data_IF_307211858100
#
_entry.id   IF_307211858100
#
_cell.length_a   1.000
_cell.length_b   1.000
_cell.length_c   1.000
_cell.angle_alpha   90.00
_cell.angle_beta   90.00
_cell.angle_gamma   90.00
#
_symmetry.space_group_name_H-M   'P 1'
#
loop_
_entity.id
_entity.type
_entity.pdbx_description
1 polymer ?
#
# COMPACT_ATOMS: atom_id res chain seq x y z
N UNK A 1 -1.32 -6.43 -10.70
CA UNK A 1 -1.69 -6.51 -8.81
C UNK A 1 -2.35 -5.88 -8.21
N UNK A 2 -2.91 -5.31 -7.50
CA UNK A 2 -2.99 -4.70 -6.23
C UNK A 2 -1.96 -4.28 -5.49
N UNK A 3 -1.17 -5.23 -5.32
CA UNK A 3 -0.36 -5.58 -4.34
C UNK A 3 1.38 -4.80 -4.87
N UNK A 4 1.45 -5.02 -6.40
CA UNK A 4 2.52 -4.03 -7.12
C UNK A 4 2.22 -2.64 -7.08
N UNK A 5 0.92 -2.49 -6.69
CA UNK A 5 0.48 -0.82 -6.98
C UNK A 5 0.79 0.13 -5.35
N UNK A 6 0.55 -1.02 -4.85
CA UNK A 6 0.52 -0.33 -3.35
C UNK A 6 1.43 -0.20 -2.44
N UNK A 7 2.20 -1.62 -2.52
CA UNK A 7 3.56 -2.25 -1.87
C UNK A 7 4.69 -2.82 -3.06
N UNK A 8 5.33 -1.86 -3.73
CA UNK A 8 6.19 -2.60 -4.76
C UNK A 8 7.37 -2.84 -3.90
N UNK A 9 8.13 -4.33 -4.14
CA UNK A 9 9.16 -4.43 -4.23
C UNK A 9 10.22 -4.34 -4.21
N UNK A 10 10.88 -3.84 -5.24
CA UNK A 10 11.41 -2.90 -5.97
C UNK A 10 11.95 -1.70 -5.45
N UNK A 11 10.99 -1.17 -5.15
CA UNK A 11 11.31 0.44 -4.39
C UNK A 11 10.43 0.78 -3.04
N UNK A 12 11.07 1.41 -2.66
CA UNK A 12 10.73 1.95 -1.07
C UNK A 12 9.15 2.46 -1.48
N UNK A 13 8.11 2.40 -0.80
CA UNK A 13 6.83 2.76 -0.91
C UNK A 13 6.50 3.35 -0.02
N UNK A 14 7.12 3.54 1.05
CA UNK A 14 6.75 4.51 2.18
C UNK A 14 7.69 5.78 2.60
N UNK A 15 7.39 6.39 3.28
CA UNK A 15 8.16 7.15 4.14
C UNK A 15 7.98 7.51 5.75
N UNK A 16 8.45 8.29 6.68
CA UNK A 16 8.21 8.43 8.01
C UNK A 16 8.26 10.10 7.99
N UNK A 17 7.63 11.00 8.64
CA UNK A 17 7.54 11.85 9.04
C UNK A 17 6.95 12.36 10.54
N UNK A 18 7.11 13.73 10.87
CA UNK A 18 6.33 14.45 11.96
C UNK A 18 4.55 14.58 11.09
N UNK A 19 3.80 14.32 11.80
CA UNK A 19 2.65 15.14 11.25
C UNK A 19 2.93 16.57 11.34
N UNK A 20 2.10 17.05 9.78
CA UNK A 20 2.18 18.48 10.10
C UNK A 20 1.20 19.28 10.87
N UNK A 21 0.20 19.22 11.00
CA UNK A 21 -0.28 19.63 12.37
C UNK A 21 0.00 19.99 14.13
N UNK A 22 1.54 18.97 14.23
CA UNK A 22 2.01 18.82 15.66
C UNK A 22 3.05 19.69 15.60
N UNK A 23 3.15 20.48 16.78
CA UNK A 23 4.19 21.24 17.02
C UNK A 23 5.57 21.94 16.66
N UNK A 24 5.67 20.13 16.57
CA UNK A 24 7.20 19.48 16.01
C UNK A 24 7.01 19.80 14.89
N UNK A 25 6.38 19.69 14.04
CA UNK A 25 5.98 19.48 12.46
C UNK A 25 7.34 20.21 11.75
N UNK A 26 7.49 21.57 12.24
CA UNK A 26 8.58 22.20 11.72
C UNK A 26 10.54 21.65 11.69
N UNK A 27 10.42 20.81 12.59
CA UNK A 27 11.28 19.91 12.54
C UNK A 27 11.78 19.26 11.26
N UNK A 28 10.45 18.84 10.47
CA UNK A 28 10.37 18.00 9.44
C UNK A 28 11.47 18.11 8.06
N UNK A 29 11.84 19.43 8.41
CA UNK A 29 12.60 20.31 7.42
C UNK A 29 14.17 20.38 8.20
N UNK A 30 14.11 19.91 9.09
CA UNK A 30 15.84 20.16 9.75
C UNK A 30 16.24 18.80 9.55
N UNK A 31 17.47 18.95 9.07
CA UNK A 31 18.61 18.08 8.54
C UNK A 31 18.71 16.84 9.03
N UNK A 32 19.29 16.71 10.46
CA UNK A 32 19.56 15.83 11.23
C UNK A 32 18.07 14.96 11.68
N UNK A 33 16.74 15.64 11.92
CA UNK A 33 15.79 14.93 11.92
C UNK A 33 15.20 13.99 10.34
N UNK A 34 15.44 14.74 9.35
CA UNK A 34 14.50 14.19 8.14
C UNK A 34 15.71 12.74 7.59
N UNK A 35 16.82 13.03 7.84
CA UNK A 35 18.03 12.33 7.81
C UNK A 35 17.74 11.15 8.54
N UNK A 36 17.08 11.10 9.92
CA UNK A 36 16.96 9.84 11.14
C UNK A 36 15.68 9.02 10.11
N UNK A 37 14.46 9.67 9.90
CA UNK A 37 13.48 9.50 9.46
C UNK A 37 13.52 8.35 8.01
N UNK A 38 14.37 9.24 7.51
CA UNK A 38 14.96 8.42 5.98
C UNK A 38 15.52 7.22 6.43
N UNK A 39 16.71 7.47 7.52
CA UNK A 39 17.34 5.63 7.49
C UNK A 39 16.38 4.87 8.44
N UNK A 40 15.40 5.10 9.27
CA UNK A 40 14.65 4.64 10.11
C UNK A 40 13.85 4.13 9.30
N UNK A 41 12.84 4.56 7.89
CA UNK A 41 12.28 4.19 7.12
C UNK A 41 13.06 2.83 6.23
N UNK A 42 14.07 3.67 5.81
CA UNK A 42 15.02 2.40 4.87
C UNK A 42 15.19 0.94 5.75
N UNK A 43 15.72 0.86 7.12
CA UNK A 43 16.04 -0.32 8.21
C UNK A 43 14.72 -0.75 7.83
N UNK A 44 13.30 -0.25 8.19
CA UNK A 44 12.25 -0.99 8.53
C UNK A 44 11.97 -1.87 7.04
N UNK A 45 11.88 -0.75 5.80
CA UNK A 45 11.80 -1.61 4.62
C UNK A 45 12.69 -2.81 4.71
N UNK A 46 14.45 -2.49 4.81
CA UNK A 46 15.02 -3.61 4.38
C UNK A 46 14.45 -5.11 6.03
N UNK A 47 14.20 -4.62 6.62
CA UNK A 47 13.50 -6.00 7.53
C UNK A 47 12.23 -6.61 7.13
N UNK A 48 11.34 -5.61 6.53
CA UNK A 48 10.04 -5.98 5.34
C UNK A 48 10.71 -7.02 4.69
N UNK A 49 11.82 -6.52 3.96
CA UNK A 49 12.14 -7.40 2.85
C UNK A 49 12.64 -8.79 3.12
N UNK A 50 13.59 -8.84 4.22
CA UNK A 50 13.68 -10.12 4.57
C UNK A 50 13.22 -10.55 5.77
N UNK A 51 11.66 -10.53 5.45
CA UNK A 51 10.57 -10.79 6.04
C UNK A 51 10.11 -11.63 5.34
N UNK A 52 8.91 -12.81 5.99
CA UNK A 52 7.94 -13.14 5.22
C UNK A 52 6.86 -11.77 4.83
N UNK A 53 6.73 -10.85 4.81
CA UNK A 53 6.15 -9.88 4.58
C UNK A 53 5.07 -10.11 3.52
N UNK A 54 5.89 -9.84 2.36
CA UNK A 54 5.11 -9.91 0.84
C UNK A 54 4.66 -11.26 0.27
N UNK A 55 5.08 -12.00 1.00
CA UNK A 55 4.27 -13.53 0.99
C UNK A 55 3.10 -13.41 1.59
N UNK A 56 2.83 -13.50 2.63
CA UNK A 56 1.79 -12.68 3.57
C UNK A 56 0.35 -11.70 3.08
N UNK A 57 1.38 -10.94 2.42
CA UNK A 57 0.62 -9.59 1.90
C UNK A 57 0.17 -10.29 0.73
N UNK A 58 0.45 -10.83 -0.24
CA UNK A 58 0.02 -11.22 -1.10
C UNK A 58 -1.38 -12.18 -1.00
N UNK A 59 -0.95 -13.34 -0.05
CA UNK A 59 -2.69 -14.12 0.44
C UNK A 59 -3.32 -13.21 1.00
N UNK A 60 -3.32 -12.14 1.81
CA UNK A 60 -3.85 -11.28 2.40
C UNK A 60 -4.62 -10.16 1.39
N UNK A 61 -3.82 -9.61 0.27
CA UNK A 61 -4.66 -9.47 -0.82
C UNK A 61 -5.35 -10.24 -1.73
N UNK A 62 -5.36 -11.11 -1.31
CA UNK A 62 -6.48 -12.20 -2.50
C UNK A 62 -7.94 -12.46 -1.24
N UNK A 63 -7.66 -12.52 0.25
CA UNK A 63 -8.36 -12.60 0.85
C UNK A 63 -9.33 -11.54 1.09
N UNK A 64 -8.57 -10.30 0.63
CA UNK A 64 -8.93 -8.86 1.05
C UNK A 64 -10.07 -8.81 -0.46
N UNK A 65 -10.14 -9.19 -1.34
CA UNK A 65 -10.89 -8.92 -2.44
C UNK A 65 -11.98 -10.19 -2.53
N UNK A 66 -11.43 -11.08 -2.09
CA UNK A 66 -12.62 -12.40 -2.16
C UNK A 66 -13.58 -12.19 -1.09
N UNK A 67 -13.13 -11.53 0.52
CA UNK A 67 -14.25 -11.62 1.27
C UNK A 67 -13.86 -10.41 2.56
N UNK A 68 -13.62 -9.86 2.16
CA UNK A 68 -13.61 -8.07 2.33
C UNK A 68 -13.32 -7.92 3.64
N UNK A 69 -12.43 -8.67 4.06
CA UNK A 69 -11.96 -8.24 5.10
C UNK A 69 -10.35 -9.52 5.25
N UNK A 70 -9.47 -8.45 6.09
CA UNK A 70 -8.87 -9.32 6.09
C UNK A 70 -8.13 -9.33 8.26
N UNK A 71 -7.13 -9.87 8.13
CA UNK A 71 -6.68 -9.54 9.83
C UNK A 71 -4.84 -10.50 9.63
N UNK A 72 -3.91 -9.26 10.00
CA UNK A 72 -2.62 -10.16 9.96
C UNK A 72 -2.28 -9.94 11.28
N UNK A 73 -1.58 -10.79 11.93
CA UNK A 73 -0.85 -10.90 13.20
C UNK A 73 0.76 -10.67 13.07
N UNK A 74 1.32 -9.46 13.50
CA UNK A 74 2.69 -9.37 13.20
C UNK A 74 3.11 -9.54 14.88
N UNK A 75 4.46 -10.37 14.83
CA UNK A 75 4.84 -10.51 16.06
C UNK A 75 6.81 -10.27 15.70
N UNK A 76 7.16 -10.01 16.50
CA UNK A 76 8.76 -10.45 16.49
C UNK A 76 9.20 -11.34 16.55
N UNK A 77 10.33 -12.01 15.64
CA UNK A 77 10.72 -13.61 15.91
C UNK A 77 11.54 -13.37 17.26
N UNK A 78 11.44 -14.62 18.11
CA UNK A 78 11.90 -14.73 19.04
C UNK A 78 13.41 -15.18 18.47
N UNK A 79 14.35 -14.57 19.21
CA UNK A 79 16.14 -14.56 19.43
C UNK A 79 16.23 -14.82 20.46
N UNK A 80 17.04 -15.56 20.84
CA UNK A 80 17.63 -15.79 22.35
C UNK A 80 17.68 -14.50 23.28
N UNK A 81 18.82 -13.74 21.70
CA UNK A 81 19.06 -12.49 22.29
C UNK A 81 18.67 -10.92 22.35
N UNK A 82 19.21 -10.21 22.91
CA UNK A 82 18.00 -8.92 23.38
C UNK A 82 17.58 -8.22 21.88
N UNK A 83 18.38 -8.33 21.04
CA UNK A 83 18.33 -7.29 19.92
C UNK A 83 17.17 -8.16 18.89
N UNK A 84 16.99 -6.99 17.90
CA UNK A 84 15.67 -7.47 17.17
C UNK A 84 16.42 -8.25 15.98
N UNK A 85 15.67 -8.89 16.12
CA UNK A 85 15.62 -10.48 15.31
C UNK A 85 14.96 -10.99 14.06
N UNK A 86 14.03 -9.34 13.34
CA UNK A 86 13.12 -9.30 12.76
C UNK A 86 11.71 -9.61 12.85
N UNK A 87 10.98 -9.65 11.59
CA UNK A 87 9.76 -9.60 11.95
C UNK A 87 8.82 -10.69 11.39
N UNK A 88 7.85 -11.24 12.14
CA UNK A 88 7.07 -12.33 11.34
C UNK A 88 5.70 -12.14 11.59
N UNK A 89 4.89 -12.26 10.20
CA UNK A 89 3.78 -12.08 9.94
C UNK A 89 3.04 -13.37 9.49
N UNK A 90 1.94 -13.39 9.94
CA UNK A 90 0.71 -14.59 9.60
C UNK A 90 -0.70 -14.21 9.28
N UNK A 91 -1.29 -14.43 8.44
CA UNK A 91 -2.34 -14.25 8.04
C UNK A 91 -3.24 -14.95 8.69
N UNK A 92 -4.39 -14.51 9.33
CA UNK A 92 -5.44 -15.40 9.83
C UNK A 92 -6.60 -15.30 8.95
N UNK A 93 -7.09 -16.66 8.61
CA UNK A 93 -8.28 -17.24 7.59
C UNK A 93 -9.56 -16.35 7.88
N UNK A 94 -10.46 -15.88 7.22
CA UNK A 94 -11.66 -15.06 7.53
C UNK A 94 -12.39 -16.61 8.42
N UNK A 95 -13.02 -15.91 9.27
CA UNK A 95 -13.82 -17.47 9.98
C UNK A 95 -13.15 -18.00 10.75
N UNK A 96 -11.81 -17.58 10.67
CA UNK A 96 -10.89 -18.12 12.58
C UNK A 96 -11.03 -16.99 12.91
N UNK A 97 -11.28 -15.98 13.16
CA UNK A 97 -10.98 -14.70 14.17
C UNK A 97 -12.33 -13.65 14.12
N UNK A 98 -12.47 -13.20 14.97
CA UNK A 98 -13.58 -12.53 15.57
C UNK A 98 -12.97 -11.23 15.83
N UNK A 99 -13.49 -9.87 15.92
CA UNK A 99 -12.75 -8.67 16.54
C UNK A 99 -14.49 -7.66 16.53
N UNK A 100 -13.47 -7.01 17.38
CA UNK A 100 -14.61 -5.51 17.74
C UNK A 100 -14.12 -4.36 17.61
N UNK A 101 -14.59 -3.08 17.90
CA UNK A 101 -14.46 -1.61 17.92
C UNK A 101 -14.33 -1.56 19.03
N UNK A 102 -13.80 -0.03 18.92
CA UNK A 102 -13.71 1.05 20.39
C UNK A 102 -15.13 1.76 19.87
N UNK A 103 -15.20 2.60 20.77
CA UNK A 103 -16.36 3.68 20.22
C UNK A 103 -15.69 4.85 18.83
N UNK A 104 -14.74 4.53 18.70
CA UNK A 104 -14.10 5.97 17.60
C UNK A 104 -14.19 4.47 16.38
N UNK A 105 -14.79 3.33 16.49
CA UNK A 105 -14.54 2.53 15.29
C UNK A 105 -13.27 1.98 14.69
N UNK A 106 -12.23 2.28 15.95
CA UNK A 106 -11.38 1.69 15.54
C UNK A 106 -10.95 0.10 16.01
N UNK A 107 -10.70 -1.07 15.65
CA UNK A 107 -10.14 -2.40 15.87
C UNK A 107 -9.30 -2.57 17.48
N UNK A 108 -9.80 -2.53 18.13
CA UNK A 108 -9.27 -2.94 19.59
C UNK A 108 -9.15 -4.25 20.46
N UNK A 109 -9.81 -5.18 19.76
CA UNK A 109 -10.68 -6.51 20.37
C UNK A 109 -10.04 -7.28 19.32
N UNK A 110 -9.45 -8.35 19.33
CA UNK A 110 -8.99 -9.58 18.25
C UNK A 110 -9.41 -11.04 19.32
N UNK A 111 -10.16 -12.31 18.58
CA UNK A 111 -10.50 -13.34 19.10
C UNK A 111 -9.66 -13.95 18.11
N UNK A 112 -8.69 -15.05 18.17
CA UNK A 112 -8.71 -15.64 17.26
C UNK A 112 -8.72 -17.28 17.76
N UNK A 113 -9.14 -18.03 16.77
CA UNK A 113 -9.42 -19.88 17.29
C UNK A 113 -8.20 -20.16 15.96
N UNK A 114 -7.57 -21.36 16.40
CA UNK A 114 -5.81 -22.04 15.36
C UNK A 114 -6.02 -23.10 16.32
N UNK A 115 -5.72 -24.24 15.48
CA UNK A 115 -4.88 -26.05 16.34
C UNK A 115 -4.14 -25.80 16.02
N UNK A 116 -3.59 -26.73 17.19
CA UNK A 116 -2.09 -26.94 17.24
C UNK A 116 -2.24 -28.87 17.71
N UNK A 117 -1.28 -29.36 17.40
CA UNK A 117 -0.97 -30.77 17.79
C UNK A 117 -0.61 -30.68 18.66
N UNK A 118 -0.84 -31.55 19.54
CA UNK A 118 0.07 -31.79 20.72
C UNK A 118 1.35 -31.80 21.01
N UNK A 119 2.24 -32.11 20.19
CA UNK A 119 3.73 -32.00 19.61
C UNK A 119 3.56 -30.34 20.01
N UNK A 120 3.06 -29.70 18.94
CA UNK A 120 3.25 -28.19 18.86
C UNK A 120 2.87 -27.42 20.21
N UNK A 121 1.84 -27.57 20.98
CA UNK A 121 1.29 -27.09 22.29
C UNK A 121 2.49 -27.57 22.60
N UNK A 122 3.37 -28.61 23.26
CA UNK A 122 4.27 -28.99 24.19
C UNK A 122 5.57 -27.81 23.62
N UNK A 123 5.43 -27.62 22.51
CA UNK A 123 6.59 -26.72 21.49
C UNK A 123 6.74 -25.01 22.10
N UNK A 124 5.60 -24.97 22.24
CA UNK A 124 4.35 -23.28 22.15
C UNK A 124 4.51 -22.75 23.37
N UNK A 125 3.90 -23.72 24.61
CA UNK A 125 3.88 -23.27 25.93
C UNK A 125 4.57 -24.52 27.11
N UNK A 126 4.37 -24.03 28.05
CA UNK A 126 5.12 -24.53 29.45
C UNK A 126 4.40 -26.42 29.47
N UNK A 127 5.20 -26.70 30.12
CA UNK A 127 4.59 -28.40 30.25
C UNK A 127 3.28 -28.34 31.32
N UNK A 128 3.69 -27.26 32.30
CA UNK A 128 2.98 -27.11 33.35
C UNK A 128 1.25 -26.37 33.04
N UNK A 129 1.54 -25.73 32.00
CA UNK A 129 0.35 -25.48 31.74
C UNK A 129 -0.60 -25.64 30.64
N UNK A 130 -0.12 -27.05 30.27
CA UNK A 130 -0.59 -27.85 29.45
C UNK A 130 -1.89 -28.99 30.42
N UNK A 131 -3.44 -28.80 29.33
CA UNK A 131 -4.48 -29.44 29.98
C UNK A 131 -3.72 -31.21 30.37
N UNK A 132 -3.91 -32.00 30.87
CA UNK A 132 -3.88 -33.49 31.08
C UNK A 132 -4.47 -34.44 29.83
N UNK A 133 -5.02 -33.96 29.26
CA UNK A 133 -5.86 -34.33 27.91
C UNK A 133 -4.53 -34.18 26.77
N UNK A 134 -3.95 -32.96 27.06
CA UNK A 134 -2.71 -33.07 25.90
C UNK A 134 -1.61 -33.35 26.38
N UNK A 135 -1.20 -33.51 27.74
CA UNK A 135 0.06 -34.52 28.10
C UNK A 135 -0.32 -35.88 28.29
N UNK A 136 -1.08 -36.66 28.71
CA UNK A 136 -1.30 -37.65 27.59
C UNK A 136 -1.15 -38.22 26.25
N UNK A 137 -1.78 -37.23 24.95
CA UNK A 137 -1.20 -37.38 23.89
C UNK A 137 -0.64 -37.73 23.56
N UNK A 138 0.93 -36.72 24.41
CA UNK A 138 2.18 -36.51 23.91
C UNK A 138 2.89 -37.76 23.95
N UNK A 139 2.38 -39.17 24.80
CA UNK A 139 2.87 -40.44 24.22
C UNK A 139 2.06 -40.76 23.52
N UNK A 140 1.08 -41.27 23.53
CA UNK A 140 -0.46 -41.99 22.92
C UNK A 140 -0.01 -41.73 21.83
N UNK A 141 -0.51 -40.19 21.38
CA UNK A 141 -0.71 -39.28 19.88
C UNK A 141 -0.28 -38.09 19.92
N UNK A 142 0.95 -37.46 19.62
CA UNK A 142 1.37 -36.39 19.67
C UNK A 142 0.82 -35.80 18.12
N UNK A 143 0.24 -36.14 17.39
CA UNK A 143 -0.45 -35.26 16.10
C UNK A 143 -1.92 -35.05 16.65
N UNK A 144 -2.43 -35.36 17.67
CA UNK A 144 -4.00 -35.22 18.08
C UNK A 144 -3.92 -33.71 18.65
N UNK A 145 -4.87 -33.33 16.82
CA UNK A 145 -5.20 -31.64 17.01
C UNK A 145 -5.77 -31.16 18.40
N UNK A 146 -5.64 -30.06 18.69
CA UNK A 146 -6.68 -29.19 19.88
C UNK A 146 -6.64 -27.52 19.40
N UNK A 147 -7.81 -27.33 20.17
CA UNK A 147 -8.47 -26.16 19.62
C UNK A 147 -8.10 -25.31 21.05
N UNK A 148 -6.90 -24.00 20.06
CA UNK A 148 -6.36 -22.60 21.50
C UNK A 148 -7.00 -21.56 20.62
N UNK A 149 -7.96 -20.98 21.70
CA UNK A 149 -8.60 -19.52 21.28
C UNK A 149 -7.46 -18.39 21.73
N UNK A 150 -7.10 -17.65 20.96
CA UNK A 150 -6.15 -16.19 21.76
C UNK A 150 -7.15 -14.82 21.60
N UNK A 151 -7.13 -14.63 22.74
CA UNK A 151 -7.76 -13.28 23.27
C UNK A 151 -7.17 -12.22 23.40
N UNK A 152 -6.80 -11.46 22.61
CA UNK A 152 -6.19 -9.59 22.79
C UNK A 152 -7.27 -8.94 22.95
N UNK A 153 -7.13 -7.88 23.93
CA UNK A 153 -8.12 -6.67 24.40
C UNK A 153 -7.37 -6.00 24.85
N UNK A 154 -7.94 -4.43 25.32
CA UNK A 154 -7.13 -3.75 25.84
C UNK A 154 -6.85 -4.03 27.49
N UNK A 155 -6.43 -3.12 28.25
CA UNK A 155 -5.87 -3.54 29.22
C UNK A 155 -6.47 -2.61 30.12
N UNK A 156 -7.77 -2.62 30.73
CA UNK A 156 -8.63 -1.96 31.52
C UNK A 156 -7.68 -1.79 32.61
N UNK A 157 -6.55 -1.99 33.37
CA UNK A 157 -5.95 -2.41 34.84
C UNK A 157 -4.56 -1.76 34.39
N UNK A 158 -4.59 -0.87 33.23
CA UNK A 158 -3.06 0.08 32.65
C UNK A 158 -3.29 0.95 33.71
N UNK A 159 -1.97 0.73 34.40
CA UNK A 159 -2.08 1.74 35.58
C UNK A 159 -0.55 2.57 34.78
N UNK A 160 -1.10 4.55 34.58
CA UNK A 160 -0.38 4.98 33.82
C UNK A 160 1.07 4.83 34.71
N UNK A 161 2.00 5.44 33.85
CA UNK A 161 3.25 5.44 34.30
C UNK A 161 4.25 4.35 34.89
N UNK A 162 3.71 3.32 35.31
CA UNK A 162 4.44 2.25 34.98
C UNK A 162 5.07 1.73 33.96
N UNK A 163 6.30 1.58 33.86
CA UNK A 163 7.18 1.17 32.72
C UNK A 163 6.67 -0.37 31.94
N UNK A 164 6.35 -1.56 33.25
CA UNK A 164 5.79 -2.67 32.61
C UNK A 164 3.74 -2.80 32.65
N UNK A 165 3.75 -1.97 31.80
CA UNK A 165 1.98 -1.27 31.98
C UNK A 165 2.01 -1.94 30.58
N UNK A 166 1.49 -3.26 29.84
CA UNK A 166 1.41 -3.55 28.55
C UNK A 166 -0.40 -2.75 28.30
N UNK A 167 0.00 -2.27 27.08
CA UNK A 167 -1.61 -1.47 26.52
C UNK A 167 -2.70 -2.62 25.99
N UNK A 168 -2.41 -3.66 26.24
CA UNK A 168 -3.18 -4.41 25.86
C UNK A 168 -2.66 -6.13 26.17
N UNK A 169 -3.82 -6.93 26.84
CA UNK A 169 -3.50 -7.92 27.30
C UNK A 169 -4.49 -9.46 26.49
N UNK A 170 -3.31 -10.43 26.61
CA UNK A 170 -2.85 -11.43 25.87
C UNK A 170 -2.91 -12.49 26.50
N UNK A 171 -4.35 -13.98 26.25
CA UNK A 171 -4.51 -14.64 27.14
C UNK A 171 -4.69 -15.89 25.50
N UNK A 172 -3.68 -17.18 25.73
CA UNK A 172 -3.75 -17.84 25.05
C UNK A 172 -5.18 -19.51 25.84
N UNK A 173 -5.86 -19.68 25.45
CA UNK A 173 -6.89 -20.48 26.13
C UNK A 173 -7.43 -22.15 25.40
N UNK A 174 -6.88 -23.28 25.83
CA UNK A 174 -7.81 -24.04 25.26
C UNK A 174 -8.90 -24.30 25.46
N UNK A 175 -9.46 -24.57 24.16
CA UNK A 175 -11.41 -24.24 23.82
C UNK A 175 -12.09 -25.13 24.89
N UNK A 176 -11.14 -26.40 25.08
CA UNK A 176 -12.48 -27.55 25.69
C UNK A 176 -11.96 -27.58 27.04
N UNK A 177 -10.90 -27.58 27.88
CA UNK A 177 -10.60 -27.69 29.24
C UNK A 177 -10.58 -26.08 29.49
N UNK A 178 -11.29 -25.03 28.58
CA UNK A 178 -11.05 -23.72 29.36
C UNK A 178 -9.73 -23.07 29.48
N UNK A 179 -8.61 -24.10 29.82
CA UNK A 179 -7.45 -23.35 30.59
C UNK A 179 -6.59 -22.12 30.03
N UNK A 180 -6.69 -21.77 30.65
CA UNK A 180 -5.36 -20.57 29.92
C UNK A 180 -3.99 -21.53 30.46
N UNK A 181 -3.18 -21.20 28.52
CA UNK A 181 -2.15 -21.95 28.55
C UNK A 181 -1.12 -20.71 28.55
N UNK A 182 -1.42 -19.74 28.14
CA UNK A 182 -0.46 -18.63 28.10
C UNK A 182 -1.13 -17.20 28.61
N UNK A 183 -0.63 -16.15 29.33
CA UNK A 183 -0.77 -14.54 29.95
C UNK A 183 0.60 -13.95 29.02
N UNK A 184 0.51 -12.96 28.67
CA UNK A 184 1.11 -12.37 28.18
C UNK A 184 0.13 -10.82 27.81
N UNK A 185 1.37 -9.94 27.73
CA UNK A 185 0.69 -8.50 26.82
C UNK A 185 1.33 -7.95 25.92
N UNK A 186 1.04 -7.24 25.47
CA UNK A 186 1.40 -6.31 24.35
C UNK A 186 1.51 -4.36 24.48
N UNK A 187 2.27 -4.10 23.99
CA UNK A 187 1.67 -2.21 24.00
C UNK A 187 1.08 -1.55 22.89
N UNK A 188 1.25 -2.01 22.01
CA UNK A 188 0.02 -1.96 20.49
C UNK A 188 -0.54 -3.53 20.38
N UNK A 189 -1.55 -3.27 19.62
CA UNK A 189 -2.22 -4.06 19.16
C UNK A 189 -1.26 -5.00 17.93
N UNK A 190 -1.53 -6.20 18.22
CA UNK A 190 -0.38 -7.08 17.66
C UNK A 190 -1.45 -7.49 16.15
N UNK A 191 -3.04 -7.51 16.01
CA UNK A 191 -3.38 -7.32 14.54
C UNK A 191 -3.52 -6.63 14.47
N UNK A 192 -3.60 -6.61 12.88
CA UNK A 192 -4.24 -5.14 11.83
C UNK A 192 -5.12 -6.08 11.09
N UNK A 193 -6.77 -5.31 12.00
CA UNK A 193 -7.83 -6.17 10.69
C UNK A 193 -8.44 -4.72 9.70
N UNK A 194 -8.09 -4.79 8.15
CA UNK A 194 -8.41 -4.05 7.34
C UNK A 194 -9.53 -4.73 6.75
N UNK A 195 -10.47 -3.84 6.20
CA UNK A 195 -11.88 -4.05 5.09
C UNK A 195 -12.05 -3.63 4.03
N UNK A 196 -11.99 -3.79 2.91
CA UNK A 196 -12.59 -3.53 1.53
C UNK A 196 -13.13 -2.19 1.39
N UNK A 197 -14.77 -2.62 2.02
CA UNK A 197 -15.43 -1.64 1.94
C UNK A 197 -16.30 -1.84 3.56
N UNK A 198 -16.66 -0.19 3.70
CA UNK A 198 -17.88 -0.75 5.06
C UNK A 198 -18.89 -0.08 4.85
N UNK A 199 -20.11 -0.43 5.27
CA UNK A 199 -20.93 0.06 5.13
C UNK A 199 -21.63 -0.03 6.80
N UNK A 200 -22.24 1.62 6.81
CA UNK A 200 -22.79 1.66 8.43
C UNK A 200 -23.25 0.59 9.08
N UNK A 201 -23.20 0.53 10.22
CA UNK A 201 -23.72 -0.71 10.87
C UNK A 201 -22.75 -1.78 11.01
N UNK A 202 -22.56 -2.36 10.04
CA UNK A 202 -21.60 -3.76 9.83
C UNK A 202 -20.35 -3.58 10.07
N UNK A 203 -19.77 -4.23 10.99
CA UNK A 203 -18.20 -4.42 11.56
C UNK A 203 -17.66 -5.31 10.15
N UNK A 204 -18.11 -6.06 9.95
CA UNK A 204 -17.16 -6.80 8.57
C UNK A 204 -17.12 -5.93 7.27
N UNK A 205 -16.23 -6.20 6.64
CA UNK A 205 -16.13 -5.32 5.51
C UNK A 205 -16.77 -6.20 4.41
N UNK A 206 -17.40 -5.59 3.00
CA UNK A 206 -18.01 -6.17 1.67
C UNK A 206 -16.94 -6.07 0.90
N UNK A 207 -17.03 -7.35 -0.06
CA UNK A 207 -16.11 -7.47 -1.03
C UNK A 207 -16.44 -7.58 -2.36
N UNK A 208 -15.84 -6.87 -2.88
CA UNK A 208 -16.48 -7.43 -4.44
C UNK A 208 -17.28 -8.60 -5.08
N UNK A 209 -16.87 -9.67 -4.50
CA UNK A 209 -17.24 -11.16 -5.03
C UNK A 209 -18.91 -11.16 -4.15
N UNK A 210 -19.02 -10.36 -2.84
CA UNK A 210 -20.35 -10.40 -2.02
C UNK A 210 -21.22 -9.71 -3.24
N UNK A 211 -20.88 -8.17 -3.89
CA UNK A 211 -21.57 -7.96 -5.23
C UNK A 211 -22.03 -8.71 -6.55
N UNK A 212 -20.84 -9.25 -7.20
CA UNK A 212 -20.59 -10.70 -7.54
C UNK A 212 -20.90 -11.45 -7.95
N UNK A 213 -21.63 -12.19 -6.67
CA UNK A 213 -22.15 -13.54 -6.21
C UNK A 213 -23.29 -14.14 -6.99
N UNK A 214 -24.32 -12.77 -7.32
CA UNK A 214 -25.44 -13.66 -8.28
C UNK A 214 -25.07 -13.82 -9.53
N UNK A 215 -24.08 -12.83 -10.15
CA UNK A 215 -23.66 -12.96 -11.23
C UNK A 215 -22.91 -14.21 -11.65
N UNK A 216 -21.99 -14.32 -10.47
CA UNK A 216 -21.16 -15.54 -10.74
C UNK A 216 -21.94 -16.69 -10.33
N UNK A 217 -23.02 -17.34 -9.96
CA UNK A 217 -24.33 -17.89 -9.56
C UNK A 217 -24.97 -18.52 -11.15
N UNK A 218 -25.43 -17.24 -11.52
CA UNK A 218 -26.16 -17.21 -12.75
C UNK A 218 -24.48 -17.95 -14.03
N UNK A 219 -23.84 -17.34 -14.42
CA UNK A 219 -22.60 -17.72 -15.18
C UNK A 219 -22.29 -19.06 -14.96
N UNK A 220 -22.08 -19.96 -13.43
CA UNK A 220 -22.04 -20.99 -13.25
C UNK A 220 -23.15 -21.96 -13.71
N UNK A 221 -24.26 -21.50 -13.49
CA UNK A 221 -25.53 -22.10 -13.95
C UNK A 221 -25.47 -22.40 -15.52
N UNK A 222 -25.17 -21.32 -16.03
CA UNK A 222 -25.11 -21.08 -17.43
C UNK A 222 -24.23 -21.98 -17.78
N UNK A 223 -23.20 -22.47 -17.59
CA UNK A 223 -21.68 -22.75 -18.03
C UNK A 223 -22.34 -24.29 -17.44
N UNK A 224 -22.61 -25.02 -16.61
CA UNK A 224 -23.48 -26.34 -16.66
C UNK A 224 -24.31 -26.81 -17.53
N UNK A 225 -25.53 -25.69 -17.91
CA UNK A 225 -26.82 -25.99 -19.00
C UNK A 225 -25.59 -26.40 -20.31
N UNK A 226 -24.91 -25.30 -20.56
CA UNK A 226 -24.63 -25.25 -21.81
C UNK A 226 -23.30 -26.66 -22.21
N UNK A 227 -22.89 -27.39 -20.86
CA UNK A 227 -21.78 -28.68 -21.31
C UNK A 227 -22.85 -29.64 -21.05
N UNK A 228 -24.42 -29.17 -20.50
CA UNK A 228 -25.41 -30.24 -20.78
C UNK A 228 -26.05 -30.47 -21.77
N UNK A 229 -26.34 -29.74 -22.44
CA UNK A 229 -26.81 -29.14 -24.30
C UNK A 229 -25.89 -29.99 -24.84
N UNK A 230 -24.13 -29.06 -24.80
CA UNK A 230 -23.23 -29.99 -25.40
C UNK A 230 -23.51 -30.96 -25.82
N UNK A 231 -22.83 -32.13 -24.62
CA UNK A 231 -22.91 -33.07 -23.99
C UNK A 231 -24.27 -33.76 -25.27
N UNK A 232 -25.68 -33.35 -24.89
CA UNK A 232 -26.97 -33.93 -25.52
C UNK A 232 -26.49 -33.91 -26.44
N UNK A 233 -25.80 -32.82 -27.47
CA UNK A 233 -25.56 -32.79 -29.10
C UNK A 233 -24.64 -33.48 -29.20
N UNK A 234 -23.61 -34.00 -28.58
CA UNK A 234 -22.86 -35.16 -28.87
C UNK A 234 -23.06 -36.40 -28.95
N UNK A 235 -23.43 -36.46 -27.97
CA UNK A 235 -24.56 -37.86 -27.68
C UNK A 235 -26.06 -37.95 -27.13
N UNK A 236 -26.36 -37.88 -28.43
CA UNK A 236 -27.96 -37.32 -28.37
C UNK A 236 -29.01 -38.72 -27.89
N UNK A 237 -29.95 -38.79 -27.53
CA UNK A 237 -31.14 -39.59 -26.85
C UNK A 237 -31.08 -39.92 -28.35
N UNK A 238 -31.67 -41.51 -28.27
CA UNK A 238 -31.93 -42.21 -29.14
C UNK A 238 -33.61 -42.33 -28.82
N UNK A 239 -34.25 -42.37 -30.22
CA UNK A 239 -35.65 -42.09 -29.71
C UNK A 239 -35.64 -44.14 -30.49
N UNK A 240 -36.15 -44.79 -29.67
CA UNK A 240 -36.41 -47.00 -29.80
C UNK A 240 -37.83 -46.73 -29.94
N UNK A 241 -38.36 -47.20 -31.17
CA UNK A 241 -40.30 -48.22 -30.88
C UNK A 241 -39.49 -49.21 -30.07
N UNK A 242 -41.06 -49.79 -29.09
CA UNK A 242 -40.47 -50.27 -27.72
C UNK A 242 -40.64 -51.75 -28.30
N UNK A 243 -40.78 -52.13 -29.28
CA UNK A 243 -41.00 -53.23 -29.69
C UNK A 243 -40.14 -54.06 -30.91
N UNK A 244 -39.02 -53.08 -30.96
CA UNK A 244 -38.31 -53.74 -32.10
C UNK A 244 -36.66 -53.91 -32.07
N UNK A 245 -36.52 -54.17 -30.71
CA UNK A 245 -34.99 -54.43 -29.96
C UNK A 245 -34.63 -55.64 -29.93
N UNK A 246 -33.89 -56.01 -30.76
CA UNK A 246 -33.07 -57.84 -31.29
C UNK A 246 -31.70 -57.42 -30.25
N UNK A 247 -32.07 -57.49 -28.80
CA UNK A 247 -30.76 -57.96 -27.56
C UNK A 247 -30.84 -56.27 -26.51
N UNK A 248 -29.33 -56.44 -26.28
CA UNK A 248 -28.78 -55.31 -25.37
C UNK A 248 -27.84 -54.47 -26.64
N UNK A 249 -28.75 -53.49 -26.26
CA UNK A 249 -28.35 -52.00 -26.89
C UNK A 249 -27.46 -51.09 -26.95
N UNK A 250 -26.38 -51.09 -27.35
CA UNK A 250 -24.72 -50.37 -27.14
C UNK A 250 -24.71 -49.34 -27.88
N UNK A 251 -23.90 -48.22 -26.94
CA UNK A 251 -24.21 -46.92 -27.26
C UNK A 251 -22.82 -46.31 -27.69
N UNK A 252 -21.74 -47.74 -27.36
CA UNK A 252 -20.86 -47.37 -27.88
C UNK A 252 -19.85 -47.15 -29.57
N UNK A 253 -19.09 -46.12 -29.54
CA UNK A 253 -18.50 -45.90 -30.81
C UNK A 253 -18.28 -47.25 -31.85
N UNK A 254 -18.94 -47.63 -32.71
CA UNK A 254 -18.77 -48.42 -33.55
C UNK A 254 -19.47 -49.78 -33.13
N UNK A 255 -20.51 -49.86 -32.47
CA UNK A 255 -20.90 -50.68 -31.79
C UNK A 255 -22.41 -51.29 -32.76
N UNK A 256 -22.54 -52.44 -33.42
CA UNK A 256 -23.48 -52.73 -34.34
C UNK A 256 -24.94 -53.53 -33.37
N UNK A 257 -26.12 -52.57 -33.85
CA UNK A 257 -27.09 -52.99 -33.19
C UNK A 257 -28.35 -53.69 -34.05
N UNK A 258 -28.61 -54.95 -33.86
CA UNK A 258 -29.62 -55.23 -34.85
C UNK A 258 -30.91 -54.49 -34.28
N UNK A 259 -32.13 -54.34 -35.29
CA UNK A 259 -33.37 -53.72 -35.36
C UNK A 259 -33.75 -54.27 -36.39
N UNK A 260 -35.14 -54.34 -36.58
CA UNK A 260 -36.19 -54.98 -37.17
C UNK A 260 -36.73 -54.14 -38.48
N UNK A 261 -36.51 -52.68 -37.53
CA UNK A 261 -37.11 -51.36 -38.47
C UNK A 261 -36.40 -50.02 -38.06
N UNK A 262 -35.07 -50.40 -39.15
CA UNK A 262 -34.18 -48.96 -39.22
C UNK A 262 -34.88 -47.50 -38.88
N UNK A 263 -35.44 -47.46 -40.03
CA UNK A 263 -36.08 -46.52 -40.16
C UNK A 263 -36.99 -45.36 -39.32
N UNK A 264 -37.27 -46.19 -38.14
CA UNK A 264 -38.45 -45.57 -37.17
C UNK A 264 -37.34 -45.21 -35.47
N UNK A 265 -35.78 -45.02 -35.82
CA UNK A 265 -34.85 -44.74 -34.66
C UNK A 265 -34.08 -43.35 -35.19
N UNK A 266 -35.04 -42.73 -34.31
CA UNK A 266 -34.26 -40.98 -34.45
C UNK A 266 -33.60 -40.54 -33.48
N UNK A 267 -33.02 -39.79 -33.73
CA UNK A 267 -31.63 -39.09 -33.01
C UNK A 267 -32.81 -37.46 -32.15
N UNK A 268 -32.84 -37.53 -30.90
CA UNK A 268 -33.70 -36.48 -30.62
C UNK A 268 -32.81 -35.50 -30.93
N UNK A 269 -32.93 -34.83 -31.89
CA UNK A 269 -32.01 -33.23 -32.20
C UNK A 269 -32.20 -32.37 -31.21
N UNK A 270 -31.12 -31.71 -30.73
CA UNK A 270 -30.95 -30.49 -30.10
C UNK A 270 -31.33 -29.37 -30.48
N UNK A 271 -32.54 -28.46 -30.68
CA UNK A 271 -32.94 -27.44 -30.99
C UNK A 271 -32.25 -26.14 -30.77
N UNK A 272 -32.14 -25.94 -29.60
CA UNK A 272 -31.55 -25.01 -28.19
C UNK A 272 -30.65 -24.23 -29.37
N UNK A 273 -30.75 -22.90 -28.89
CA UNK A 273 -30.01 -21.91 -29.88
C UNK A 273 -29.15 -21.35 -28.53
N UNK A 274 -27.76 -22.16 -28.88
CA UNK A 274 -26.68 -21.57 -27.83
C UNK A 274 -26.02 -20.60 -27.95
N UNK A 275 -26.26 -20.04 -29.38
CA UNK A 275 -25.51 -18.64 -29.43
C UNK A 275 -25.89 -17.38 -28.27
N UNK A 276 -27.28 -17.40 -27.97
CA UNK A 276 -27.56 -16.80 -26.65
C UNK A 276 -27.36 -16.83 -25.65
N UNK A 277 -26.87 -18.23 -24.99
CA UNK A 277 -25.92 -18.46 -24.22
C UNK A 277 -24.39 -17.39 -23.98
N UNK A 278 -24.27 -18.29 -25.04
CA UNK A 278 -22.48 -17.33 -25.46
C UNK A 278 -22.86 -15.62 -25.01
N UNK A 279 -23.69 -15.18 -25.47
CA UNK A 279 -24.15 -13.49 -25.72
C UNK A 279 -24.25 -13.41 -24.04
N UNK A 280 -24.81 -13.95 -23.50
CA UNK A 280 -25.62 -13.82 -21.97
C UNK A 280 -24.13 -13.94 -20.64
N UNK A 281 -23.64 -15.52 -21.37
CA UNK A 281 -22.37 -15.49 -21.02
C UNK A 281 -20.81 -14.08 -20.61
N UNK A 282 -21.21 -13.65 -21.72
CA UNK A 282 -20.01 -12.37 -22.49
C UNK A 282 -20.67 -12.02 -21.32
N UNK A 283 -22.29 -10.95 -21.80
CA UNK A 283 -22.46 -10.22 -20.65
C UNK A 283 -22.27 -10.37 -19.01
N UNK A 284 -22.49 -11.59 -18.43
CA UNK A 284 -21.80 -11.72 -17.17
C UNK A 284 -20.88 -11.62 -16.88
N UNK A 285 -20.03 -12.02 -17.38
CA UNK A 285 -18.29 -11.82 -17.61
C UNK A 285 -18.24 -10.41 -17.08
N UNK A 286 -18.38 -9.34 -18.33
CA UNK A 286 -18.64 -8.25 -17.93
C UNK A 286 -19.10 -7.30 -17.19
N UNK A 287 -19.72 -8.11 -16.77
CA UNK A 287 -20.68 -7.33 -15.13
C UNK A 287 -19.88 -7.51 -14.30
N UNK A 288 -19.30 -8.89 -14.31
CA UNK A 288 -18.11 -9.65 -13.23
C UNK A 288 -16.87 -8.47 -13.39
N UNK A 289 -16.35 -8.93 -14.32
CA UNK A 289 -14.97 -7.71 -14.48
C UNK A 289 -14.88 -6.25 -14.20
N UNK A 290 -16.54 -5.61 -14.19
CA UNK A 290 -16.87 -4.24 -14.24
C UNK A 290 -16.20 -3.96 -12.38
N UNK A 291 -17.45 -5.04 -11.59
CA UNK A 291 -17.59 -5.20 -10.29
C UNK A 291 -16.04 -5.32 -9.50
N UNK A 292 -15.23 -5.76 -10.28
CA UNK A 292 -13.86 -6.25 -10.05
C UNK A 292 -12.88 -4.89 -10.32
N UNK A 293 -13.45 -4.15 -10.88
CA UNK A 293 -12.43 -2.86 -11.72
C UNK A 293 -11.21 -3.40 -12.22
N UNK A 294 -11.49 -4.94 -12.81
CA UNK A 294 -10.14 -5.52 -13.37
C UNK A 294 -10.18 -4.72 -14.79
N UNK A 295 -10.63 -4.22 -15.44
CA UNK A 295 -10.53 -3.66 -16.92
C UNK A 295 -10.14 -2.20 -16.20
N UNK A 296 -10.20 -1.79 -15.03
CA UNK A 296 -9.50 -0.48 -14.86
C UNK A 296 -7.70 -0.34 -14.40
N UNK A 297 -7.42 -1.76 -13.74
CA UNK A 297 -6.18 -2.16 -13.35
C UNK A 297 -5.84 -2.82 -14.46
N UNK A 298 -5.80 -2.75 -16.18
CA UNK A 298 -5.31 -3.05 -17.04
C UNK A 298 -5.06 -1.50 -17.72
N UNK A 299 -3.97 -1.16 -18.46
CA UNK A 299 -3.93 -0.07 -19.94
C UNK A 299 -4.44 -0.95 -20.98
N UNK A 300 -5.31 -0.20 -21.52
CA UNK A 300 -6.12 -1.01 -22.68
C UNK A 300 -4.70 -1.19 -23.90
N UNK A 301 -4.95 -2.63 -24.45
CA UNK A 301 -3.82 -2.90 -25.39
C UNK A 301 -4.24 -2.11 -26.91
N UNK A 302 -4.28 -0.85 -26.55
CA UNK A 302 -4.23 0.32 -27.92
C UNK A 302 -3.18 0.54 -28.30
N UNK A 303 -2.87 -0.39 -29.72
CA UNK A 303 -1.06 0.54 -30.38
C UNK A 303 -0.71 1.84 -30.58
N UNK A 304 -1.60 2.74 -30.59
CA UNK A 304 -1.24 3.73 -31.18
C UNK A 304 -2.08 4.75 -29.62
N UNK A 305 -1.71 4.88 -28.73
CA UNK A 305 -2.20 5.93 -27.40
C UNK A 305 -1.15 6.77 -27.38
N UNK A 306 -1.28 7.97 -27.29
CA UNK A 306 -0.99 9.27 -26.89
C UNK A 306 -0.72 9.14 -25.46
N UNK A 307 0.89 9.74 -25.43
CA UNK A 307 1.11 10.05 -23.50
C UNK A 307 0.10 10.67 -23.22
N UNK A 308 -0.56 11.19 -23.29
CA UNK A 308 -2.01 12.11 -22.72
C UNK A 308 -2.80 11.11 -22.67
N UNK A 309 -3.08 10.33 -23.60
CA UNK A 309 -4.19 9.60 -23.30
C UNK A 309 -4.02 8.27 -21.70
N UNK A 310 -3.02 8.06 -22.14
CA UNK A 310 -2.37 7.25 -21.32
C UNK A 310 -2.34 7.79 -19.65
N UNK A 311 -1.96 9.08 -19.37
CA UNK A 311 -2.28 9.86 -18.62
C UNK A 311 -3.29 9.93 -18.04
N UNK A 312 -4.10 10.61 -18.99
CA UNK A 312 -5.96 10.75 -18.21
C UNK A 312 -6.27 9.17 -18.12
N UNK A 313 -6.03 8.19 -18.81
CA UNK A 313 -7.22 6.58 -18.16
C UNK A 313 -6.57 6.44 -16.73
N UNK A 314 -5.19 7.10 -16.31
CA UNK A 314 -4.46 6.35 -15.03
C UNK A 314 -5.25 7.52 -14.23
N UNK A 315 -4.87 8.21 -14.36
CA UNK A 315 -5.79 9.56 -13.47
C UNK A 315 -7.06 9.09 -12.95
N UNK A 316 -7.87 8.69 -14.28
CA UNK A 316 -9.50 8.34 -14.04
C UNK A 316 -9.49 7.06 -13.12
N UNK A 317 -8.31 5.71 -13.95
CA UNK A 317 -8.34 4.62 -12.59
C UNK A 317 -8.29 4.85 -11.12
N UNK A 318 -7.21 6.19 -10.85
CA UNK A 318 -7.19 6.28 -9.66
C UNK A 318 -8.19 6.44 -9.04
N UNK A 319 -9.05 7.75 -9.28
CA UNK A 319 -10.28 8.55 -8.75
C UNK A 319 -11.08 7.58 -8.49
N UNK A 320 -11.38 6.46 -9.16
CA UNK A 320 -12.72 5.17 -9.08
C UNK A 320 -11.68 4.42 -7.94
N UNK A 321 -10.42 4.30 -7.41
CA UNK A 321 -9.85 3.19 -6.61
C UNK A 321 -9.42 4.24 -5.33
N UNK A 322 -9.60 5.45 -5.13
CA UNK A 322 -9.14 6.52 -4.60
C UNK A 322 -9.55 5.63 -3.14
N UNK A 323 -11.03 5.83 -2.80
CA UNK A 323 -11.34 5.25 -1.72
C UNK A 323 -10.72 3.82 -1.15
N UNK A 324 -11.26 3.05 -1.70
CA UNK A 324 -10.27 1.80 -1.33
C UNK A 324 -8.80 2.05 -1.33
N UNK A 325 -7.89 2.57 -1.59
CA UNK A 325 -6.94 2.66 -1.23
C UNK A 325 -6.63 3.15 -0.08
N UNK A 326 -7.43 4.45 -0.25
CA UNK A 326 -7.13 5.35 1.21
C UNK A 326 -7.74 4.50 2.37
N UNK A 327 -8.61 3.74 2.31
CA UNK A 327 -9.08 2.46 3.34
C UNK A 327 -7.99 1.59 3.68
N UNK A 328 -7.38 1.44 2.50
CA UNK A 328 -6.28 0.58 2.79
C UNK A 328 -4.94 0.55 3.15
N UNK A 329 -4.64 1.87 3.06
CA UNK A 329 -3.81 2.81 3.40
C UNK A 329 -3.91 2.80 5.18
N UNK A 330 -5.09 4.03 5.17
CA UNK A 330 -5.92 3.70 7.11
C UNK A 330 -5.67 2.62 7.87
N UNK A 331 -6.40 1.34 7.69
CA UNK A 331 -6.76 0.09 8.54
C UNK A 331 -5.53 -0.73 7.99
N UNK A 332 -4.84 -0.69 7.33
CA UNK A 332 -3.72 -2.14 6.91
C UNK A 332 -2.36 -1.46 7.43
N UNK A 333 -1.98 -0.63 5.80
CA UNK A 333 -0.42 -0.08 5.35
C UNK A 333 -0.24 0.51 6.99
N UNK A 334 -0.64 1.45 7.28
CA UNK A 334 -0.57 2.62 8.78
C UNK A 334 0.06 1.76 9.68
N UNK A 335 -1.04 1.08 10.16
CA UNK A 335 -1.07 0.39 11.63
C UNK A 335 0.39 -0.99 11.28
N UNK A 336 0.35 -1.29 10.28
CA UNK A 336 1.62 -2.41 10.23
C UNK A 336 3.00 -1.42 10.15
N UNK A 337 3.41 -0.74 9.45
CA UNK A 337 4.12 0.12 9.45
C UNK A 337 4.50 1.21 11.22
N UNK A 338 3.78 1.69 11.80
CA UNK A 338 3.35 1.87 12.84
C UNK A 338 3.73 0.92 13.85
N UNK A 339 3.32 -0.17 13.69
CA UNK A 339 4.02 -1.45 14.85
C UNK A 339 5.37 -1.51 14.38
N UNK A 340 5.97 -1.96 13.00
CA UNK A 340 7.17 -2.20 12.52
C UNK A 340 8.19 -0.84 13.75
N UNK A 341 7.90 -0.16 13.26
CA UNK A 341 8.39 1.34 13.54
C UNK A 341 8.35 1.01 14.79
N UNK A 342 7.20 0.91 16.06
CA UNK A 342 7.48 0.54 17.25
C UNK A 342 8.00 -0.34 18.02
N UNK A 343 8.25 -1.62 17.41
CA UNK A 343 8.96 -2.68 17.17
C UNK A 343 10.13 -2.92 17.58
N UNK A 344 10.90 -2.03 16.46
CA UNK A 344 12.06 -2.03 16.36
C UNK A 344 12.71 -0.52 17.28
N UNK A 345 12.04 0.58 17.28
CA UNK A 345 12.13 1.80 18.09
C UNK A 345 12.83 0.87 19.92
N UNK A 346 11.69 -0.52 20.38
CA UNK A 346 11.88 -0.80 21.52
C UNK A 346 13.02 -1.72 21.58
N UNK A 347 13.68 -2.11 20.08
CA UNK A 347 14.36 -3.50 20.27
C UNK A 347 15.88 -2.70 19.77
N UNK A 348 15.83 -1.64 19.50
CA UNK A 348 16.89 -1.36 19.08
C UNK A 348 17.77 -1.39 17.98
N UNK A 349 16.62 -1.53 17.00
CA UNK A 349 16.87 -1.86 16.10
C UNK A 349 16.92 -0.64 14.51
N UNK A 350 16.45 0.67 15.34
CA UNK A 350 17.02 2.08 14.92
C UNK A 350 17.85 2.49 15.23
N UNK A 351 18.43 3.55 14.24
CA UNK A 351 19.48 4.46 14.76
C UNK A 351 19.51 5.78 16.04
N UNK A 352 20.36 5.62 16.88
CA UNK A 352 19.65 6.60 18.08
C UNK A 352 19.04 7.67 17.43
N UNK A 353 17.33 8.20 18.07
CA UNK A 353 17.11 9.65 17.36
C UNK A 353 17.77 10.54 18.15
N UNK A 354 17.87 11.72 17.29
CA UNK A 354 17.85 12.95 17.62
C UNK A 354 16.88 13.59 19.18
N UNK A 355 18.11 14.59 19.72
CA UNK A 355 17.47 14.92 20.89
C UNK A 355 15.94 15.79 20.59
N UNK A 356 16.03 16.52 19.78
CA UNK A 356 15.15 16.87 19.42
C UNK A 356 13.88 16.03 19.20
N UNK A 357 13.61 14.99 18.94
CA UNK A 357 12.60 14.47 18.37
C UNK A 357 12.23 14.02 20.24
N UNK A 358 13.15 14.16 20.91
CA UNK A 358 12.11 13.87 22.97
C UNK A 358 10.76 14.39 22.75
N UNK A 359 10.24 13.28 23.11
CA UNK A 359 8.60 13.76 23.37
C UNK A 359 7.75 13.40 22.50
N UNK A 360 8.15 12.79 20.99
CA UNK A 360 7.33 12.72 20.27
C UNK A 360 6.64 11.07 20.29
N UNK A 361 5.41 11.63 20.09
CA UNK A 361 4.39 10.36 20.47
C UNK A 361 3.59 10.02 19.31
N UNK A 362 3.72 10.66 18.35
CA UNK A 362 3.29 10.43 16.89
C UNK A 362 4.02 10.43 15.21
N UNK A 363 4.37 9.44 14.35
CA UNK A 363 4.34 9.95 13.61
C UNK A 363 3.63 9.53 12.51
N UNK A 364 3.81 10.38 11.54
CA UNK A 364 2.94 10.28 10.10
C UNK A 364 3.59 9.51 8.87
N UNK A 365 3.05 8.47 8.38
CA UNK A 365 3.28 7.77 7.28
C UNK A 365 3.23 8.09 6.13
N UNK A 366 3.97 8.55 5.38
CA UNK A 366 4.54 9.18 3.52
C UNK A 366 4.05 8.07 2.62
N UNK A 367 3.02 7.66 2.09
CA UNK A 367 3.20 6.48 0.84
C UNK A 367 3.91 7.46 -0.17
N UNK A 368 4.86 6.72 -0.83
CA UNK A 368 5.69 7.11 -1.69
C UNK A 368 5.33 6.14 -2.89
N UNK A 369 4.47 5.03 -2.79
CA UNK A 369 3.96 4.04 -3.83
C UNK A 369 3.90 4.61 -5.38
N UNK A 370 3.26 4.20 -6.57
CA UNK A 370 3.19 4.17 -7.78
C UNK A 370 2.37 5.18 -7.96
N UNK A 371 0.96 5.31 -6.74
CA UNK A 371 -0.03 5.60 -7.20
C UNK A 371 0.22 7.08 -6.62
N UNK A 372 0.79 7.09 -5.08
CA UNK A 372 1.20 8.36 -4.37
C UNK A 372 2.00 9.01 -5.35
N UNK A 373 3.04 8.65 -6.23
CA UNK A 373 3.64 9.50 -6.91
C UNK A 373 3.16 9.89 -8.06
N UNK A 374 2.11 9.64 -8.37
CA UNK A 374 1.29 10.11 -9.86
C UNK A 374 0.76 11.63 -9.26
N UNK A 375 -0.23 10.90 -8.04
CA UNK A 375 -1.23 12.55 -7.50
C UNK A 375 0.04 13.69 -7.11
N UNK A 376 1.45 13.32 -6.31
CA UNK A 376 2.50 14.27 -6.16
C UNK A 376 2.67 15.04 -7.67
N UNK A 377 2.77 13.91 -9.00
CA UNK A 377 3.05 14.68 -10.08
C UNK A 377 2.17 15.49 -10.64
N UNK A 378 1.12 15.16 -10.23
CA UNK A 378 -0.15 16.52 -10.61
C UNK A 378 0.23 18.27 -9.70
N UNK A 379 -0.07 17.72 -8.46
CA UNK A 379 0.83 19.10 -7.85
C UNK A 379 1.71 19.76 -8.17
N UNK A 380 2.96 18.76 -8.71
CA UNK A 380 4.06 19.40 -9.35
C UNK A 380 3.87 19.86 -10.97
N UNK A 381 3.35 19.42 -11.50
CA UNK A 381 2.34 20.10 -12.84
C UNK A 381 1.94 21.15 -12.97
N UNK A 382 1.24 21.28 -11.75
CA UNK A 382 0.59 22.53 -11.55
C UNK A 382 1.16 23.66 -10.81
N UNK A 383 2.08 23.39 -9.81
CA UNK A 383 3.32 24.21 -9.69
C UNK A 383 4.61 25.10 -10.64
N UNK A 384 4.43 23.88 -12.22
CA UNK A 384 5.12 24.22 -12.97
C UNK A 384 4.58 25.01 -13.57
N UNK A 385 3.33 24.84 -13.85
CA UNK A 385 2.47 25.72 -14.65
C UNK A 385 1.96 27.12 -14.15
N UNK A 386 2.05 27.09 -12.97
CA UNK A 386 2.27 28.53 -12.12
C UNK A 386 3.28 29.12 -12.63
N UNK A 387 4.54 28.79 -12.46
CA UNK A 387 5.93 29.18 -12.28
C UNK A 387 6.26 29.91 -14.09
N UNK A 388 5.36 28.81 -14.97
CA UNK A 388 5.62 29.17 -16.35
C UNK A 388 4.61 30.24 -16.86
N UNK A 389 3.65 30.70 -16.55
CA UNK A 389 2.76 31.75 -15.78
C UNK A 389 3.08 33.09 -15.46
N UNK A 390 3.95 32.80 -14.39
CA UNK A 390 4.47 34.46 -13.63
C UNK A 390 5.44 34.72 -14.47
N UNK A 391 6.62 33.27 -14.95
CA UNK A 391 7.94 33.95 -16.06
C UNK A 391 7.07 34.43 -17.44
N UNK A 392 6.35 34.53 -18.02
CA UNK A 392 5.53 34.74 -18.93
C UNK A 392 4.97 36.30 -18.58
N UNK A 393 4.46 36.28 -17.51
CA UNK A 393 3.98 37.80 -17.21
C UNK A 393 5.27 38.77 -16.93
N UNK A 394 6.51 38.67 -15.74
CA UNK A 394 7.61 38.62 -15.53
C UNK A 394 8.22 39.73 -17.14
N UNK A 395 8.08 38.90 -17.95
CA UNK A 395 8.62 39.38 -19.38
C UNK A 395 8.04 40.53 -19.43
N UNK A 396 6.79 41.48 -18.97
CA UNK A 396 5.99 42.47 -18.82
C UNK A 396 6.02 43.47 -17.86
N UNK A 397 6.07 43.04 -16.80
CA UNK A 397 6.74 43.58 -15.23
C UNK A 397 7.01 42.14 -14.03
N UNK A 398 8.76 43.08 -13.94
CA UNK A 398 9.49 42.24 -13.38
C UNK A 398 8.97 41.75 -11.71
N UNK A 399 8.59 42.62 -11.46
CA UNK A 399 8.00 42.81 -10.22
C UNK A 399 7.20 41.47 -9.68
N UNK A 400 6.39 40.95 -10.62
CA UNK A 400 5.64 39.74 -10.26
C UNK A 400 6.13 38.39 -9.63
N UNK A 401 8.29 38.50 -9.82
CA UNK A 401 8.99 37.16 -9.89
C UNK A 401 9.16 37.65 -7.57
N UNK A 402 8.64 38.60 -7.39
CA UNK A 402 8.70 38.55 -5.84
C UNK A 402 7.72 38.04 -5.26
N UNK A 403 6.56 37.22 -6.13
CA UNK A 403 5.77 36.45 -5.83
C UNK A 403 6.02 34.96 -5.59
N UNK A 404 7.46 34.68 -6.17
CA UNK A 404 8.40 33.22 -6.23
C UNK A 404 8.98 33.32 -5.47
N UNK A 405 8.94 32.24 -4.33
CA UNK A 405 10.00 32.17 -3.19
C UNK A 405 10.94 30.67 -3.92
N UNK A 406 11.85 31.16 -4.81
CA UNK A 406 12.91 30.28 -5.35
C UNK A 406 12.94 29.14 -4.55
N UNK A 407 13.46 29.20 -3.03
CA UNK A 407 14.18 28.20 -1.96
C UNK A 407 13.05 27.50 -1.74
N UNK A 408 11.46 27.72 -1.25
CA UNK A 408 10.34 26.90 -1.14
C UNK A 408 9.88 26.07 -1.93
N UNK A 409 10.41 26.63 -3.56
CA UNK A 409 9.74 26.00 -4.66
C UNK A 409 10.93 24.80 -5.13
N UNK A 410 12.26 25.19 -4.70
CA UNK A 410 13.29 23.47 -4.82
C UNK A 410 12.53 22.81 -3.87
N UNK A 411 12.50 23.60 -2.30
CA UNK A 411 12.31 22.42 -1.40
C UNK A 411 10.88 21.68 -2.00
N UNK A 412 9.96 22.34 -2.21
CA UNK A 412 8.37 21.45 -2.55
C UNK A 412 9.02 20.52 -4.07
N UNK A 413 9.67 20.69 -5.09
CA UNK A 413 9.93 19.75 -6.09
C UNK A 413 10.92 18.46 -5.75
N UNK A 414 11.92 19.34 -4.59
CA UNK A 414 12.45 18.21 -3.86
C UNK A 414 11.70 16.96 -3.55
N UNK A 415 10.52 17.37 -2.37
CA UNK A 415 9.88 16.54 -1.72
C UNK A 415 8.93 15.82 -2.54
N UNK A 416 8.20 16.49 -3.79
CA UNK A 416 7.58 15.57 -4.29
C UNK A 416 8.23 14.98 -5.38
N UNK A 417 9.55 15.26 -5.70
CA UNK A 417 9.63 14.00 -6.64
C UNK A 417 10.90 12.98 -5.87
N UNK A 418 10.67 12.89 -4.54
CA UNK A 418 11.39 12.58 -3.94
C UNK A 418 12.95 12.15 -3.63
N UNK A 419 13.64 13.14 -4.03
CA UNK A 419 14.79 13.40 -3.59
C UNK A 419 15.67 13.66 -2.23
N UNK A 420 16.51 12.13 -2.39
CA UNK A 420 16.94 11.81 -1.03
C UNK A 420 17.61 13.05 -0.56
N UNK A 421 17.97 13.44 0.67
CA UNK A 421 18.21 14.48 1.28
C UNK A 421 19.86 14.38 1.27
N UNK A 422 20.83 13.27 0.93
CA UNK A 422 22.09 13.45 0.97
C UNK A 422 22.18 14.04 -0.36
N UNK A 423 21.32 14.02 -1.60
CA UNK A 423 21.72 14.96 -3.00
C UNK A 423 21.34 16.48 -2.46
N UNK A 424 20.72 16.93 -1.31
CA UNK A 424 20.61 18.41 -1.41
C UNK A 424 21.52 19.05 -0.21
N UNK A 425 21.39 20.08 -0.77
CA UNK A 425 23.00 20.91 -0.33
C UNK A 425 22.11 21.57 1.04
N UNK A 426 22.75 21.49 2.29
CA UNK A 426 22.77 21.89 3.95
C UNK A 426 22.10 23.14 3.50
N UNK A 427 21.35 23.88 4.40
CA UNK A 427 20.73 25.56 4.49
C UNK A 427 22.05 26.43 4.70
N UNK A 428 23.36 25.64 5.50
CA UNK A 428 24.90 26.47 5.98
C UNK A 428 25.51 26.41 4.66
N UNK A 429 25.48 25.58 3.29
CA UNK A 429 26.34 25.28 2.40
C UNK A 429 26.05 26.25 1.24
N UNK A 430 24.05 26.42 1.90
CA UNK A 430 23.49 27.35 0.61
C UNK A 430 23.73 28.72 0.82
N UNK A 431 23.84 29.26 2.27
CA UNK A 431 24.15 30.13 2.99
C UNK A 431 25.64 30.92 2.22
N UNK A 432 26.36 29.85 2.75
CA UNK A 432 28.15 30.12 1.99
C UNK A 432 27.96 30.55 1.31
N UNK A 433 27.26 29.36 -0.02
CA UNK A 433 27.66 29.99 -1.25
C UNK A 433 26.93 30.88 -1.95
N UNK A 434 26.35 31.69 -1.56
CA UNK A 434 25.39 32.84 -1.29
C UNK A 434 25.88 34.19 -1.05
N UNK A 435 26.80 33.82 -0.23
CA UNK A 435 27.62 34.54 0.55
C UNK A 435 29.00 34.91 -0.21
N UNK A 436 29.31 34.06 -0.93
CA UNK A 436 30.87 33.98 -1.69
C UNK A 436 30.36 34.76 -3.29
N UNK A 437 28.78 34.35 -3.42
CA UNK A 437 28.57 34.95 -5.03
C UNK A 437 28.51 36.33 -4.71
N UNK A 438 27.79 36.64 -3.25
CA UNK A 438 27.56 38.17 -3.28
C UNK A 438 28.74 38.70 -3.46
N UNK A 439 30.30 38.20 -2.61
CA UNK A 439 31.35 38.80 -2.80
C UNK A 439 31.88 39.21 -4.13
N UNK A 440 31.57 38.03 -4.74
CA UNK A 440 32.29 38.44 -6.01
C UNK A 440 31.50 39.14 -7.12
N UNK A 441 30.52 38.94 -6.86
CA UNK A 441 29.49 40.24 -7.79
C UNK A 441 30.01 41.52 -7.09
N UNK A 442 30.01 41.91 -5.58
CA UNK A 442 30.71 43.11 -4.84
C UNK A 442 31.66 43.23 -5.88
N UNK A 443 32.68 42.34 -5.78
CA UNK A 443 34.23 42.49 -6.45
C UNK A 443 33.92 43.15 -7.82
N UNK A 444 33.15 42.66 -8.33
CA UNK A 444 32.82 42.60 -9.95
C UNK A 444 32.21 43.97 -10.09
N UNK A 445 31.14 44.42 -9.64
CA UNK A 445 30.40 46.15 -9.57
C UNK A 445 31.78 46.74 -9.19
N UNK A 446 32.36 46.51 -8.31
CA UNK A 446 33.61 47.42 -7.91
C UNK A 446 34.50 47.44 -8.93
N UNK A 447 35.03 47.08 -9.75
CA UNK A 447 36.14 46.28 -10.54
C UNK A 447 34.98 47.34 -12.25
N UNK A 448 34.18 47.20 -12.37
CA UNK A 448 33.12 47.75 -13.29
C UNK A 448 32.98 49.43 -13.24
N UNK A 449 32.96 49.42 -11.90
CA UNK A 449 32.81 50.97 -11.63
C UNK A 449 34.15 51.49 -11.84
N UNK A 450 35.21 50.96 -11.38
CA UNK A 450 36.67 51.54 -11.35
C UNK A 450 37.04 51.80 -12.75
N UNK A 451 36.69 50.77 -13.75
CA UNK A 451 36.90 50.89 -15.05
C UNK A 451 35.94 52.31 -15.85
N UNK A 452 34.97 51.93 -15.60
CA UNK A 452 33.77 53.58 -15.59
C UNK A 452 34.65 54.89 -15.34
N UNK A 453 35.03 54.67 -14.00
CA UNK A 453 36.08 55.93 -13.50
C UNK A 453 37.28 56.61 -14.51
N UNK A 454 38.31 55.17 -14.32
CA UNK A 454 38.91 55.56 -15.32
C UNK A 454 38.73 56.07 -17.36
N UNK A 455 37.28 55.10 -17.49
CA UNK A 455 37.26 55.37 -18.92
C UNK A 455 37.01 57.42 -18.73
N UNK A 456 35.81 57.70 -17.42
CA UNK A 456 35.23 58.80 -17.82
C UNK A 456 36.66 59.79 -17.11
N UNK A 457 37.81 59.45 -16.40
CA UNK A 457 38.88 60.50 -16.53
C UNK A 457 39.86 60.43 -17.71
N UNK A 458 40.05 59.18 -18.37
CA UNK A 458 40.65 59.36 -19.58
C UNK A 458 39.36 60.11 -20.77
N UNK A 459 38.41 60.12 -20.72
CA UNK A 459 37.58 61.25 -21.50
C UNK A 459 37.83 62.66 -20.96
N UNK A 460 38.25 62.93 -19.83
CA UNK A 460 37.88 64.27 -19.22
C UNK A 460 39.39 64.78 -19.06
N UNK A 461 40.63 63.75 -19.39
CA UNK A 461 41.99 64.11 -19.74
C UNK A 461 42.27 65.08 -20.76
N UNK A 462 41.69 65.27 -21.78
CA UNK A 462 42.05 66.13 -22.90
C UNK A 462 41.43 67.43 -22.70
N UNK A 463 40.13 67.49 -21.95
CA UNK A 463 39.33 68.80 -21.68
C UNK A 463 40.00 69.58 -20.88
N UNK A 464 40.47 68.79 -19.84
CA UNK A 464 41.58 69.25 -18.75
C UNK A 464 42.61 70.08 -18.96
N UNK A 465 43.81 69.45 -20.09
CA UNK A 465 44.84 69.78 -20.37
C UNK A 465 44.66 70.96 -21.59
N UNK A 466 43.10 71.45 -22.40
CA UNK A 466 42.53 72.61 -23.06
C UNK A 466 42.33 73.55 -22.16
N UNK A 467 41.95 73.61 -20.96
CA UNK A 467 41.77 74.46 -19.92
C UNK A 467 42.76 75.30 -19.01
N UNK A 468 44.06 73.94 -19.21
CA UNK A 468 45.66 74.60 -18.77
C UNK A 468 46.00 75.13 -19.82
N UNK A 469 45.93 75.63 -20.83
CA UNK A 469 46.65 76.19 -21.84
C UNK A 469 45.93 77.59 -22.21
N UNK A 470 44.95 78.24 -21.55
CA UNK A 470 44.58 79.17 -21.61
C UNK A 470 45.34 80.24 -20.95
N UNK A 471 45.79 81.65 -21.77
CA UNK A 471 46.82 82.07 -21.03
C UNK A 471 46.21 83.15 -20.29
N UNK A 472 46.32 83.21 -18.88
CA UNK A 472 46.20 84.43 -17.86
C UNK A 472 46.49 85.67 -18.54
N UNK A 473 46.22 85.92 -19.30
CA UNK A 473 46.55 87.59 -19.80
C UNK A 473 45.80 88.56 -20.20
N UNK A 474 45.10 89.31 -19.68
CA UNK A 474 44.58 90.38 -19.82
C UNK A 474 43.76 91.20 -18.93
N UNK A 475 43.75 91.60 -17.97
CA UNK A 475 43.20 92.37 -16.86
C UNK A 475 43.94 93.53 -16.09
N UNK A 476 44.70 94.57 -17.08
CA UNK A 476 44.77 95.69 -16.51
C UNK A 476 43.30 96.80 -16.96
#
# INVERSE_FOLDING_TARGET
>A
SMQNALIPQSSRWFGLKIPDGHPMGILNNFNPVSAWFQESSMRIFNSLHSSNFYTVMGEAFYDFVTFGTINILIEEKDLKDENFAGFNFKGIPVGRFVFDEDYTGKTDTVYWEYTRTARQMHQEFEKKMLPDAVVECLEDNPDKQFTVIKCIKPNEDKEYGKADSFGFTSYDVEKSSKLVLKESGFNDLPFVVARFERVTGELWGRSPADIAMPDIISLNRLREMELKALSKAVDPPILAPDENILGTFRLNPNAINFTRDPERWKFMRFEGRLDFSSLKANELKQSIRNIYLADQLILPEKLNMTAEEIITIRQQQQRLLGPQIARMEAECLGPIITRCFNIMLRSDGLPPAPEELEGLDEIEIQYLGPIARTQRLEGMQSAQAWVQQLVSVASVKPEVLDHLDSDALADYIADMTSVPHQVRASDEAIAQAREQRAKVEAENRQMAMNQQLAETANKAAPAVKELSEVPIGLFQ
#
